data_IF_651627156809
#
_entry.id   IF_651627156809
#
_cell.length_a   1.000
_cell.length_b   1.000
_cell.length_c   1.000
_cell.angle_alpha   90.00
_cell.angle_beta   90.00
_cell.angle_gamma   90.00
#
_symmetry.space_group_name_H-M   'P 1'
#
loop_
_entity.id
_entity.type
_entity.pdbx_description
1 polymer ?
#
# COMPACT_ATOMS: atom_id res chain seq x y z
N UNK A 1 2.97 -13.37 4.38
CA UNK A 1 2.86 -12.14 2.87
C UNK A 1 3.71 -13.22 1.52
N UNK A 2 2.84 -13.04 0.75
CA UNK A 2 3.59 -13.66 -0.47
C UNK A 2 2.90 -13.17 -1.81
N UNK A 3 4.16 -12.47 -2.46
CA UNK A 3 3.51 -12.07 -4.10
C UNK A 3 4.12 -13.10 -4.81
N UNK A 4 3.06 -13.50 -6.09
CA UNK A 4 3.33 -15.02 -6.52
C UNK A 4 3.30 -14.90 -7.86
N UNK A 5 4.05 -14.58 -9.30
CA UNK A 5 3.78 -14.83 -10.43
C UNK A 5 3.99 -15.96 -10.91
N UNK A 6 2.62 -16.83 -11.76
CA UNK A 6 2.56 -17.65 -12.37
C UNK A 6 1.70 -17.80 -13.85
N UNK A 7 2.53 -18.44 -14.82
CA UNK A 7 2.55 -18.71 -16.11
C UNK A 7 1.37 -20.09 -16.00
N UNK A 8 0.47 -19.93 -16.98
CA UNK A 8 -0.41 -21.42 -16.94
C UNK A 8 -0.33 -21.06 -18.57
N UNK A 9 -0.99 -22.22 -19.29
CA UNK A 9 -1.91 -22.56 -20.58
C UNK A 9 -3.05 -21.30 -20.64
N UNK A 10 -3.44 -20.95 -19.96
CA UNK A 10 -4.36 -19.73 -19.92
C UNK A 10 -4.21 -18.43 -20.01
N UNK A 11 -3.21 -18.34 -19.16
CA UNK A 11 -2.38 -17.09 -19.06
C UNK A 11 -1.46 -16.83 -17.98
N UNK A 12 -1.06 -15.39 -17.76
CA UNK A 12 -0.39 -15.01 -16.77
C UNK A 12 -0.70 -14.48 -15.46
N UNK A 13 -0.99 -14.81 -14.37
CA UNK A 13 -1.18 -14.31 -13.52
C UNK A 13 0.01 -13.83 -11.92
N UNK A 14 -0.71 -12.73 -11.97
CA UNK A 14 0.07 -11.99 -10.89
C UNK A 14 -0.88 -12.15 -8.86
N UNK A 15 -0.42 -12.92 -8.69
CA UNK A 15 -1.22 -12.65 -6.54
C UNK A 15 -0.48 -11.98 -5.79
N UNK A 16 -0.94 -11.26 -4.93
CA UNK A 16 -0.72 -10.37 -3.78
C UNK A 16 -1.38 -11.38 -2.78
N UNK A 17 -0.80 -12.00 -1.71
CA UNK A 17 -1.59 -12.10 -0.42
C UNK A 17 -1.40 -11.97 0.52
N UNK A 18 -1.93 -11.35 1.60
CA UNK A 18 -2.00 -10.67 2.65
C UNK A 18 -2.98 -11.23 3.14
N UNK A 19 -2.31 -11.70 4.74
CA UNK A 19 -2.73 -13.15 5.98
C UNK A 19 -3.82 -14.04 4.98
N UNK A 20 -4.84 -14.11 4.96
CA UNK A 20 -6.04 -15.14 3.86
C UNK A 20 -6.39 -14.04 3.01
N UNK A 21 -5.90 -13.02 2.72
CA UNK A 21 -6.67 -12.18 1.88
C UNK A 21 -6.15 -11.81 0.76
N UNK A 22 -6.84 -12.08 -0.57
CA UNK A 22 -5.56 -11.58 -1.77
C UNK A 22 -6.78 -10.61 -2.65
N UNK A 23 -5.63 -9.89 -3.49
CA UNK A 23 -5.79 -9.12 -4.76
C UNK A 23 -5.01 -10.49 -5.91
N UNK A 24 -5.49 -10.38 -7.32
CA UNK A 24 -4.67 -11.03 -8.38
C UNK A 24 -5.41 -10.65 -9.77
N UNK A 25 -4.26 -10.40 -10.24
CA UNK A 25 -4.34 -9.71 -11.69
C UNK A 25 -3.76 -11.31 -12.74
N UNK A 26 -5.00 -11.16 -13.72
CA UNK A 26 -4.55 -12.25 -14.33
C UNK A 26 -5.40 -11.60 -16.01
N UNK A 27 -4.71 -12.32 -17.04
CA UNK A 27 -4.89 -12.60 -18.15
C UNK A 27 -6.14 -13.44 -18.45
N UNK A 28 -7.65 -13.65 -18.89
CA UNK A 28 -7.65 -14.78 -19.33
C UNK A 28 -8.34 -14.98 -20.91
N UNK A 29 -7.53 -15.88 -21.09
CA UNK A 29 -7.06 -16.56 -22.31
C UNK A 29 -6.47 -15.52 -23.39
N UNK A 30 -5.38 -14.80 -22.89
CA UNK A 30 -4.63 -13.69 -23.40
C UNK A 30 -5.51 -12.50 -24.10
N UNK A 31 -6.74 -12.81 -23.86
CA UNK A 31 -7.53 -11.38 -24.17
C UNK A 31 -8.36 -10.56 -23.72
N UNK A 32 -8.57 -10.82 -21.66
CA UNK A 32 -9.16 -9.91 -21.22
C UNK A 32 -8.51 -9.89 -19.63
N UNK A 33 -8.01 -8.61 -19.34
CA UNK A 33 -7.05 -8.54 -18.03
C UNK A 33 -8.26 -8.55 -16.67
N UNK A 34 -8.06 -9.52 -16.04
CA UNK A 34 -9.17 -9.50 -14.95
C UNK A 34 -8.24 -9.18 -13.34
N UNK A 35 -8.57 -8.16 -12.86
CA UNK A 35 -8.70 -8.20 -11.11
C UNK A 35 -9.58 -8.61 -10.35
N UNK A 36 -9.08 -9.21 -9.18
CA UNK A 36 -10.11 -9.82 -8.59
C UNK A 36 -9.46 -9.66 -6.78
N UNK A 37 -10.43 -9.70 -6.22
CA UNK A 37 -9.95 -9.62 -4.20
C UNK A 37 -11.20 -10.84 -4.14
N UNK A 38 -9.86 -11.44 -3.33
CA UNK A 38 -10.62 -12.60 -2.59
C UNK A 38 -10.44 -12.69 -0.86
N UNK A 39 -11.64 -12.40 -0.49
CA UNK A 39 -11.96 -12.20 1.10
C UNK A 39 -11.72 -13.42 1.91
N UNK A 40 -10.62 -14.25 2.13
CA UNK A 40 -11.09 -15.41 3.09
C UNK A 40 -11.56 -15.11 4.84
N UNK A 41 -10.72 -13.76 5.11
CA UNK A 41 -10.54 -13.82 6.08
C UNK A 41 -11.52 -11.77 6.64
N UNK A 42 -12.72 -12.10 6.85
CA UNK A 42 -13.11 -10.75 6.74
C UNK A 42 -13.39 -10.13 8.27
N UNK A 43 -12.74 -10.83 8.81
CA UNK A 43 -12.62 -9.97 10.55
C UNK A 43 -11.74 -9.28 10.85
N UNK A 44 -10.95 -9.30 9.45
CA UNK A 44 -9.57 -8.07 9.38
C UNK A 44 -10.03 -6.68 8.67
N UNK A 45 -11.20 -6.62 8.38
CA UNK A 45 -11.83 -5.70 7.54
C UNK A 45 -13.20 -5.33 8.77
N UNK A 46 -13.61 -4.39 8.38
CA UNK A 46 -14.60 -3.40 9.55
C UNK A 46 -16.08 -3.12 8.66
N UNK A 47 -17.19 -3.22 9.30
CA UNK A 47 -18.34 -2.43 8.69
C UNK A 47 -19.11 -1.74 9.78
N UNK A 48 -19.61 -0.79 9.27
CA UNK A 48 -20.47 0.62 10.58
C UNK A 48 -21.68 -0.04 10.41
N UNK A 49 -21.89 -0.34 11.64
CA UNK A 49 -23.20 -1.15 11.99
C UNK A 49 -23.40 -0.95 13.76
N UNK A 50 -24.83 -1.67 14.08
CA UNK A 50 -25.44 -2.01 15.64
C UNK A 50 -24.60 -3.60 16.21
N UNK A 51 -23.65 -3.29 17.21
CA UNK A 51 -23.54 -4.63 17.73
C UNK A 51 -24.25 -5.92 17.72
N UNK A 52 -23.71 -6.95 17.74
CA UNK A 52 -25.00 -8.13 17.23
C UNK A 52 -25.43 -8.34 18.92
N UNK A 53 -25.17 -8.13 19.89
CA UNK A 53 -25.67 -8.75 21.28
C UNK A 53 -26.78 -6.67 21.87
N UNK A 54 -26.58 -5.75 20.73
CA UNK A 54 -27.14 -5.25 21.15
C UNK A 54 -27.44 -4.25 19.75
N UNK A 55 -28.88 -4.72 19.58
CA UNK A 55 -29.36 -4.28 17.89
C UNK A 55 -29.79 -3.14 17.84
N UNK A 56 -30.48 -2.28 19.23
CA UNK A 56 -30.89 -0.97 19.38
C UNK A 56 -29.90 -0.39 19.63
N UNK A 57 -28.55 -0.76 20.20
CA UNK A 57 -27.74 0.72 20.37
C UNK A 57 -27.23 1.08 19.06
N UNK A 58 -25.94 1.80 19.92
CA UNK A 58 -25.65 2.76 19.05
C UNK A 58 -24.58 2.28 17.86
N UNK A 59 -24.63 2.45 16.53
CA UNK A 59 -23.87 2.38 15.40
C UNK A 59 -22.54 2.83 16.14
N UNK A 60 -21.58 1.51 15.85
CA UNK A 60 -19.94 1.13 15.85
C UNK A 60 -19.56 0.75 14.84
N UNK A 61 -18.20 0.51 14.68
CA UNK A 61 -17.41 -0.23 13.47
C UNK A 61 -16.95 -1.46 14.43
N UNK A 62 -17.92 -2.41 13.72
CA UNK A 62 -17.55 -4.10 14.02
C UNK A 62 -17.14 -4.64 12.94
N UNK A 63 -16.23 -5.96 13.28
CA UNK A 63 -15.96 -6.61 12.61
C UNK A 63 -16.98 -7.63 11.35
N UNK A 64 -16.30 -7.27 10.24
CA UNK A 64 -17.16 -8.03 9.20
C UNK A 64 -17.26 -9.12 8.93
N UNK A 65 -18.80 -10.02 9.08
CA UNK A 65 -18.99 -11.22 8.55
C UNK A 65 -19.10 -12.30 7.67
N UNK A 66 -18.87 -13.11 7.40
CA UNK A 66 -18.22 -13.99 7.18
C UNK A 66 -19.56 -13.92 5.98
N UNK A 67 -20.76 -13.93 6.53
CA UNK A 67 -22.60 -14.41 6.32
C UNK A 67 -23.05 -13.72 5.11
N UNK A 68 -23.67 -13.05 4.36
CA UNK A 68 -24.86 -12.65 3.90
C UNK A 68 -25.11 -11.32 3.99
N UNK A 69 -25.22 -10.78 5.26
CA UNK A 69 -25.65 -10.07 6.22
C UNK A 69 -24.59 -8.68 6.09
N UNK A 70 -23.50 -9.09 5.80
CA UNK A 70 -22.40 -8.15 5.08
C UNK A 70 -22.12 -8.27 3.61
N UNK A 71 -22.47 -8.69 3.22
CA UNK A 71 -22.28 -8.33 1.67
C UNK A 71 -22.10 -7.80 0.89
N UNK A 72 -23.05 -6.86 0.93
CA UNK A 72 -22.80 -5.26 0.61
C UNK A 72 -21.71 -4.60 0.70
N UNK A 73 -21.40 -4.44 2.01
CA UNK A 73 -19.87 -3.70 2.43
C UNK A 73 -18.76 -4.67 1.91
N UNK A 74 -18.87 -6.26 1.90
CA UNK A 74 -17.70 -6.96 1.48
C UNK A 74 -17.08 -6.35 0.30
N UNK A 75 -18.90 -6.62 -1.06
CA UNK A 75 -18.79 -6.21 -2.43
C UNK A 75 -17.73 -4.97 -2.53
N UNK A 76 -18.11 -3.89 -1.44
CA UNK A 76 -17.52 -2.14 -1.86
C UNK A 76 -16.11 -2.73 -1.92
N UNK A 77 -15.58 -3.54 -0.41
CA UNK A 77 -14.71 -3.59 0.11
C UNK A 77 -13.71 -4.16 -1.68
N UNK A 78 -14.24 -5.16 -1.53
CA UNK A 78 -13.68 -6.16 -2.88
C UNK A 78 -13.34 -4.81 -4.27
N UNK A 79 -14.57 -4.09 -4.28
CA UNK A 79 -14.19 -2.94 -5.48
C UNK A 79 -13.51 -2.35 -5.48
N UNK A 80 -13.54 -1.49 -4.30
CA UNK A 80 -12.45 -0.58 -3.92
C UNK A 80 -10.81 -0.79 -3.93
N UNK A 81 -10.91 -2.61 -3.63
CA UNK A 81 -9.56 -3.02 -3.72
C UNK A 81 -9.26 -3.64 -5.02
N UNK A 82 -9.42 -3.52 -6.16
CA UNK A 82 -9.53 -3.80 -7.11
C UNK A 82 -8.93 -2.05 -7.66
N UNK A 83 -10.06 -1.33 -7.53
CA UNK A 83 -9.98 0.01 -8.38
C UNK A 83 -8.51 0.59 -8.17
N UNK A 84 -8.11 0.35 -6.88
CA UNK A 84 -6.63 0.72 -5.74
C UNK A 84 -5.84 0.03 -6.85
N UNK A 85 -6.02 -1.03 -6.94
CA UNK A 85 -4.72 -1.80 -7.97
C UNK A 85 -4.76 -1.38 -9.33
N UNK A 86 -5.72 -1.05 -10.26
CA UNK A 86 -5.65 -0.38 -11.11
C UNK A 86 -5.49 0.78 -11.36
N UNK A 87 -5.49 1.69 -10.48
CA UNK A 87 -5.01 3.14 -10.11
C UNK A 87 -3.24 2.64 -9.78
N UNK A 88 -2.95 2.19 -9.20
CA UNK A 88 -1.50 1.73 -9.09
C UNK A 88 -0.89 1.35 -10.29
N UNK A 89 -1.32 1.08 -11.49
CA UNK A 89 -0.92 0.46 -12.48
C UNK A 89 -1.28 1.29 -13.69
N UNK A 90 -2.09 2.03 -13.47
CA UNK A 90 -2.33 3.69 -14.28
C UNK A 90 -1.18 4.75 -14.24
N UNK A 91 -0.71 4.59 -12.89
CA UNK A 91 0.36 5.55 -12.30
C UNK A 91 1.74 5.60 -13.20
N UNK A 92 1.99 5.00 -14.30
CA UNK A 92 2.60 4.82 -15.36
C UNK A 92 2.31 5.77 -16.37
N UNK A 93 1.16 6.37 -16.65
CA UNK A 93 0.90 7.51 -17.35
C UNK A 93 0.82 8.87 -16.80
N UNK A 94 1.53 9.39 -16.33
CA UNK A 94 1.33 10.60 -15.33
C UNK A 94 2.15 11.81 -16.44
N UNK A 95 1.64 13.03 -16.82
CA UNK A 95 1.95 14.20 -17.50
C UNK A 95 2.70 14.74 -16.74
N UNK A 96 2.86 14.76 -15.68
CA UNK A 96 3.83 15.88 -15.01
C UNK A 96 5.36 15.45 -14.92
N UNK A 97 6.33 16.10 -15.14
CA UNK A 97 8.08 16.57 -15.04
C UNK A 97 7.88 15.14 -13.81
N UNK A 98 8.96 14.33 -13.86
CA UNK A 98 9.77 13.76 -12.57
C UNK A 98 10.19 15.04 -11.01
N UNK A 99 10.80 16.00 -11.87
CA UNK A 99 11.08 17.12 -10.96
C UNK A 99 9.98 17.68 -10.61
N UNK A 100 8.82 18.34 -11.08
CA UNK A 100 7.47 18.29 -10.42
C UNK A 100 7.13 17.16 -9.05
N UNK A 101 6.59 16.09 -10.18
CA UNK A 101 6.04 15.02 -9.07
C UNK A 101 7.33 14.95 -7.70
N UNK A 102 8.69 15.27 -7.84
CA UNK A 102 9.58 15.11 -6.72
C UNK A 102 9.59 16.32 -5.84
N UNK A 103 9.08 17.07 -6.48
CA UNK A 103 9.98 18.87 -5.57
C UNK A 103 9.19 19.15 -4.17
N UNK A 104 7.75 18.42 -4.01
CA UNK A 104 7.27 18.28 -2.71
C UNK A 104 8.33 17.54 -1.60
N UNK A 105 7.97 16.01 -1.93
CA UNK A 105 8.84 14.74 -1.38
C UNK A 105 10.06 15.17 -0.94
N UNK A 106 11.12 16.13 -1.96
CA UNK A 106 12.15 16.53 -1.94
C UNK A 106 12.57 17.31 -0.91
N UNK A 107 11.57 18.24 0.16
CA UNK A 107 11.93 19.35 0.52
C UNK A 107 11.42 19.35 2.10
N UNK A 108 11.75 20.03 2.94
CA UNK A 108 11.60 19.76 4.11
C UNK A 108 10.07 20.46 4.43
N UNK A 109 9.18 19.54 5.02
CA UNK A 109 8.11 19.79 5.78
C UNK A 109 7.49 19.84 6.53
N UNK A 110 6.33 20.32 7.39
CA UNK A 110 5.95 20.30 8.60
C UNK A 110 4.72 19.25 8.90
N UNK A 111 5.01 18.32 9.79
CA UNK A 111 4.53 17.82 10.61
C UNK A 111 3.52 18.04 11.72
N UNK A 112 1.99 19.12 11.51
CA UNK A 112 1.36 19.59 12.71
C UNK A 112 2.29 20.83 13.08
N UNK A 113 3.25 20.68 14.38
CA UNK A 113 3.79 21.64 14.49
C UNK A 113 5.64 21.76 14.86
N UNK A 114 5.88 20.18 14.15
CA UNK A 114 7.42 19.81 13.86
C UNK A 114 7.65 19.52 12.20
N UNK A 115 9.09 20.12 12.54
CA UNK A 115 9.21 19.75 11.35
C UNK A 115 9.93 18.68 10.80
N UNK A 116 9.73 17.91 9.57
CA UNK A 116 9.94 16.93 9.29
C UNK A 116 11.19 16.68 8.05
N UNK A 117 12.15 15.89 7.77
CA UNK A 117 13.67 16.18 6.49
C UNK A 117 12.60 15.66 5.50
N UNK A 118 12.70 15.95 4.10
CA UNK A 118 12.94 15.48 2.66
C UNK A 118 13.09 14.20 3.07
N UNK A 119 12.52 13.21 1.79
CA UNK A 119 12.52 12.06 1.18
C UNK A 119 13.47 12.09 0.37
N UNK A 120 15.04 11.40 0.37
CA UNK A 120 15.99 11.19 -0.59
C UNK A 120 15.79 9.84 -1.27
N UNK A 121 15.06 9.68 -2.40
CA UNK A 121 14.49 8.64 -2.94
C UNK A 121 15.84 8.01 -3.87
N UNK A 122 16.95 8.42 -4.20
CA UNK A 122 18.40 7.92 -4.40
C UNK A 122 19.01 7.11 -3.07
N UNK A 123 18.76 7.34 -2.02
CA UNK A 123 19.42 7.13 -1.11
C UNK A 123 18.26 5.29 -0.59
N UNK A 124 19.41 4.36 -0.33
CA UNK A 124 19.12 2.88 -0.27
C UNK A 124 17.86 2.76 0.87
N UNK A 125 17.86 3.39 2.09
CA UNK A 125 17.10 3.42 3.38
C UNK A 125 15.97 4.00 3.12
N UNK A 126 15.47 5.26 1.97
CA UNK A 126 14.32 5.58 1.32
C UNK A 126 14.04 4.90 0.18
N UNK A 127 14.82 3.93 -0.15
CA UNK A 127 14.35 3.87 -1.43
C UNK A 127 13.56 2.31 -0.83
N UNK A 128 14.13 1.55 0.09
CA UNK A 128 13.51 0.40 0.50
C UNK A 128 12.17 0.67 1.53
N UNK A 129 12.59 1.83 1.96
CA UNK A 129 10.89 2.32 2.65
C UNK A 129 9.92 2.38 1.48
N UNK A 130 10.21 3.25 0.09
CA UNK A 130 9.08 3.46 -0.72
C UNK A 130 8.51 2.59 -1.21
N UNK A 131 9.32 1.06 -1.66
CA UNK A 131 9.53 -0.19 -2.39
C UNK A 131 8.43 -1.04 -1.39
N UNK A 132 8.84 -0.91 -0.23
CA UNK A 132 8.25 -1.93 0.83
C UNK A 132 6.74 -1.05 1.27
N UNK A 133 6.30 0.26 0.83
CA UNK A 133 5.13 0.26 1.20
C UNK A 133 4.50 0.60 0.08
N UNK A 134 5.19 0.33 -1.48
CA UNK A 134 4.61 -0.04 -2.42
C UNK A 134 3.64 -1.91 -2.65
N UNK A 135 4.00 -2.70 -2.59
CA UNK A 135 3.91 -3.64 -2.35
C UNK A 135 2.55 -4.08 -2.33
N UNK A 136 2.36 -4.64 -3.51
CA UNK A 136 0.55 -4.90 -4.16
C UNK A 136 -0.27 -5.44 -2.81
N UNK A 137 0.83 -6.78 -2.23
CA UNK A 137 -0.03 -6.94 -0.80
C UNK A 137 -0.68 -6.22 0.10
N UNK A 138 -0.54 -4.33 -0.15
CA UNK A 138 -0.92 -3.86 0.73
C UNK A 138 -2.08 -3.20 0.22
N UNK A 139 -2.11 -3.70 -1.08
CA UNK A 139 -3.44 -2.37 -1.64
C UNK A 139 -5.10 -3.05 -0.85
N UNK A 140 -5.15 -4.40 -0.64
CA UNK A 140 -6.31 -4.91 -0.01
C UNK A 140 -6.45 -4.01 1.41
N UNK A 141 -6.16 -4.14 2.49
CA UNK A 141 -5.88 -3.59 3.77
C UNK A 141 -4.90 -2.43 4.10
N UNK A 142 -4.09 -2.22 3.60
CA UNK A 142 -2.95 -1.57 4.28
C UNK A 142 -1.87 -2.17 5.00
N UNK A 143 -0.73 -1.45 5.15
CA UNK A 143 0.19 -2.02 5.92
C UNK A 143 0.35 -1.77 7.33
N UNK A 144 0.88 -2.09 8.06
CA UNK A 144 0.85 -1.72 9.98
C UNK A 144 2.66 -1.94 10.10
N UNK A 145 3.18 -1.39 11.08
CA UNK A 145 4.41 -1.00 11.34
C UNK A 145 5.29 -2.39 11.61
N UNK A 146 4.33 -3.58 11.91
CA UNK A 146 5.14 -4.58 12.01
C UNK A 146 5.49 -5.04 10.56
N UNK A 147 4.42 -5.07 9.85
CA UNK A 147 4.42 -5.51 8.81
C UNK A 147 5.39 -4.73 7.75
N UNK A 148 5.89 -3.60 8.19
CA UNK A 148 7.07 -2.61 7.52
C UNK A 148 8.24 -2.64 7.98
N UNK A 149 8.27 -3.26 9.42
CA UNK A 149 9.61 -3.76 9.74
C UNK A 149 10.14 -5.02 9.33
N UNK A 150 9.31 -5.77 9.46
CA UNK A 150 9.27 -7.31 8.84
C UNK A 150 10.46 -7.56 7.30
N UNK A 151 10.04 -5.99 6.64
CA UNK A 151 10.66 -5.83 5.13
C UNK A 151 11.80 -5.19 5.35
N UNK A 152 11.63 -3.69 6.81
CA UNK A 152 13.19 -3.14 6.41
C UNK A 152 13.92 -4.23 7.71
N UNK A 153 13.93 -4.59 8.34
CA UNK A 153 14.43 -5.62 9.53
C UNK A 153 14.66 -6.32 9.54
N UNK A 154 16.05 -7.28 9.30
CA UNK A 154 16.07 -8.44 10.16
C UNK A 154 15.16 -8.87 11.60
N UNK A 155 15.12 -10.39 11.40
CA UNK A 155 14.36 -10.55 12.71
C UNK A 155 15.37 -9.89 14.68
N UNK A 156 15.28 -9.18 15.34
CA UNK A 156 15.67 -8.40 16.28
C UNK A 156 16.09 -9.49 17.14
N UNK A 157 17.25 -9.73 17.53
CA UNK A 157 18.32 -10.39 18.56
C UNK A 157 17.88 -9.91 19.94
N UNK A 158 16.80 -8.86 20.38
CA UNK A 158 16.60 -8.92 21.62
C UNK A 158 15.42 -7.99 21.58
N UNK A 159 14.62 -7.64 22.92
CA UNK A 159 12.92 -6.76 23.02
C UNK A 159 13.70 -5.51 22.58
N UNK A 160 14.84 -4.66 23.19
CA UNK A 160 15.62 -3.41 23.13
C UNK A 160 15.77 -2.91 21.10
N UNK A 161 16.20 -4.46 20.73
CA UNK A 161 16.31 -3.80 19.32
C UNK A 161 14.89 -3.77 18.27
N UNK A 162 14.29 -4.40 18.96
CA UNK A 162 12.78 -4.58 18.39
C UNK A 162 12.36 -3.30 18.56
N UNK A 163 12.29 -2.61 19.91
CA UNK A 163 11.32 -1.27 20.26
C UNK A 163 12.32 -0.31 19.46
N UNK A 164 13.38 -0.40 19.44
CA UNK A 164 13.98 0.45 18.35
C UNK A 164 13.71 0.69 16.80
N UNK A 165 13.84 -0.66 16.75
CA UNK A 165 13.10 -0.87 15.33
C UNK A 165 11.85 -0.28 15.17
N UNK A 166 10.66 -0.34 15.59
CA UNK A 166 9.32 -0.39 15.77
C UNK A 166 9.44 1.60 16.14
N UNK A 167 10.41 1.76 16.65
CA UNK A 167 10.54 3.40 16.34
C UNK A 167 10.75 3.69 15.53
N UNK A 168 11.84 3.32 14.97
CA UNK A 168 12.09 4.12 13.80
C UNK A 168 11.33 3.91 12.64
N UNK A 169 10.66 2.72 12.27
CA UNK A 169 9.14 2.67 11.83
C UNK A 169 8.13 3.51 11.76
N UNK A 170 8.15 4.01 13.15
CA UNK A 170 6.75 4.90 13.34
C UNK A 170 7.46 6.18 12.94
N UNK A 171 8.57 6.49 12.83
CA UNK A 171 8.89 7.85 12.38
C UNK A 171 9.38 8.10 10.83
N UNK A 172 9.61 6.57 10.25
CA UNK A 172 9.19 6.51 8.75
C UNK A 172 8.04 6.86 8.38
N UNK A 173 6.66 6.08 8.92
CA UNK A 173 5.47 6.47 8.46
C UNK A 173 4.75 7.70 8.45
N UNK A 174 5.79 8.48 10.03
CA UNK A 174 5.19 9.55 10.46
C UNK A 174 6.08 10.49 9.03
N UNK A 175 6.96 10.44 8.29
CA UNK A 175 7.21 11.25 7.37
C UNK A 175 6.50 11.13 6.10
N UNK A 176 6.28 9.68 5.31
CA UNK A 176 5.51 9.42 4.38
C UNK A 176 4.17 10.02 4.62
N UNK A 177 3.58 10.57 5.50
CA UNK A 177 2.35 11.10 5.74
C UNK A 177 2.71 12.47 5.92
N UNK A 178 3.76 12.82 6.33
CA UNK A 178 4.56 14.37 5.90
C UNK A 178 4.01 14.82 4.84
N UNK A 179 4.25 13.81 4.19
CA UNK A 179 4.50 14.34 2.88
C UNK A 179 3.56 14.10 1.85
N UNK A 180 2.19 13.27 2.91
CA UNK A 180 1.10 13.24 2.07
C UNK A 180 1.32 11.62 1.11
N UNK A 181 1.73 11.16 1.25
CA UNK A 181 1.74 9.53 0.52
C UNK A 181 1.49 8.83 0.92
N UNK A 182 0.77 8.72 2.28
CA UNK A 182 0.02 7.53 3.00
C UNK A 182 -0.54 8.10 4.06
N UNK A 183 -1.80 7.37 4.02
CA UNK A 183 -2.67 7.66 5.37
C UNK A 183 -3.07 6.81 5.81
N UNK A 184 -3.70 6.89 7.29
CA UNK A 184 -3.70 6.37 8.34
C UNK A 184 -5.23 5.64 8.16
N UNK A 185 -5.50 4.48 8.02
CA UNK A 185 -7.20 4.33 8.63
C UNK A 185 -7.82 4.59 9.64
N UNK A 186 -8.71 5.24 9.72
CA UNK A 186 -9.23 5.69 10.99
C UNK A 186 -9.81 3.94 11.63
N UNK A 187 -9.44 4.32 13.19
CA UNK A 187 -10.19 3.43 14.60
C UNK A 187 -9.53 2.03 13.71
N UNK A 188 -7.91 2.26 12.99
CA UNK A 188 -7.14 0.90 12.69
C UNK A 188 -5.65 1.31 12.89
N UNK A 189 -4.68 -0.01 13.13
CA UNK A 189 -3.60 0.71 13.04
C UNK A 189 -2.37 0.35 11.49
N UNK A 190 -3.58 0.50 10.59
CA UNK A 190 -3.04 0.42 9.27
C UNK A 190 -3.30 1.37 8.68
N UNK A 191 -2.12 1.63 7.34
CA UNK A 191 -2.36 2.64 6.68
C UNK A 191 -2.02 2.16 5.35
N UNK A 192 -2.77 3.27 4.88
CA UNK A 192 -2.57 2.37 2.86
C UNK A 192 -1.65 4.36 2.15
N UNK A 193 -1.22 3.48 1.17
CA UNK A 193 -0.96 4.39 0.01
C UNK A 193 -1.80 5.49 -0.42
N UNK A 194 -1.55 6.86 -0.21
CA UNK A 194 -2.54 7.82 -0.98
C UNK A 194 -2.18 7.54 -2.49
N UNK A 195 -3.74 8.26 -3.36
CA UNK A 195 -3.61 8.56 -5.19
C UNK A 195 -2.43 9.20 -5.21
N UNK A 196 -2.16 10.42 -4.77
CA UNK A 196 -1.29 11.19 -4.92
C UNK A 196 0.66 10.37 -4.67
N UNK A 197 0.36 9.53 -3.95
CA UNK A 197 1.49 8.64 -3.05
C UNK A 197 1.60 7.70 -4.39
N UNK A 198 0.51 6.70 -4.41
CA UNK A 198 0.81 5.96 -5.87
C UNK A 198 1.57 7.08 -6.86
N UNK A 199 1.59 7.35 -7.77
CA UNK A 199 1.94 8.13 -8.95
C UNK A 199 3.42 8.90 -8.26
N UNK A 200 3.96 8.91 -7.37
CA UNK A 200 5.04 9.73 -7.19
C UNK A 200 5.83 8.81 -6.66
N UNK A 201 5.39 7.88 -5.60
CA UNK A 201 6.56 6.43 -5.62
C UNK A 201 6.82 5.78 -6.99
N UNK A 202 5.79 5.60 -7.58
CA UNK A 202 5.86 4.45 -8.86
C UNK A 202 6.83 5.60 -9.79
N UNK A 203 6.79 6.79 -9.82
CA UNK A 203 8.20 7.69 -10.35
C UNK A 203 9.30 7.78 -10.13
N UNK A 204 9.14 7.87 -8.52
CA UNK A 204 10.51 7.91 -8.14
C UNK A 204 11.39 6.46 -8.20
N UNK A 205 10.29 5.39 -8.13
CA UNK A 205 11.04 4.01 -8.20
C UNK A 205 11.70 3.52 -9.70
N UNK A 206 10.48 4.12 -10.67
CA UNK A 206 11.03 4.19 -12.11
C UNK A 206 12.10 4.13 -12.47
N UNK A 207 12.52 6.02 -12.27
CA UNK A 207 13.64 7.02 -12.08
C UNK A 207 14.83 6.30 -11.48
N UNK A 208 14.49 5.89 -10.12
CA UNK A 208 15.96 5.08 -9.72
C UNK A 208 16.27 3.87 -10.59
N UNK A 209 15.32 3.06 -11.34
CA UNK A 209 15.57 1.93 -12.02
C UNK A 209 16.34 2.10 -13.22
N UNK A 210 16.06 3.24 -14.11
CA UNK A 210 16.16 3.59 -14.83
C UNK A 210 17.89 3.86 -15.29
N UNK A 211 18.31 3.82 -16.29
CA UNK A 211 20.13 3.26 -16.52
C UNK A 211 20.13 4.86 -17.30
N UNK A 212 21.97 5.32 -17.31
CA UNK A 212 21.68 6.53 -17.72
C UNK A 212 21.90 6.55 -19.32
N UNK A 213 21.73 5.69 -20.04
CA UNK A 213 21.50 5.76 -21.42
C UNK A 213 20.04 5.64 -21.72
N UNK A 214 18.81 5.43 -21.05
CA UNK A 214 17.43 5.72 -21.54
C UNK A 214 17.34 7.18 -21.02
N UNK A 215 17.84 7.46 -19.79
CA UNK A 215 17.09 9.21 -19.51
C UNK A 215 17.89 9.94 -20.53
N UNK A 216 19.77 9.41 -20.66
CA UNK A 216 19.95 10.35 -22.12
C UNK A 216 19.13 10.53 -23.28
N UNK A 217 18.82 9.19 -23.84
CA UNK A 217 17.74 9.57 -25.21
C UNK A 217 16.42 10.36 -24.72
N UNK A 218 16.29 10.58 -23.55
CA UNK A 218 14.63 11.55 -23.06
C UNK A 218 15.33 13.05 -23.57
N UNK A 219 16.42 12.82 -22.75
CA UNK A 219 16.77 14.57 -22.64
C UNK A 219 17.98 14.98 -24.23
N UNK A 220 17.92 14.32 -25.59
CA UNK A 220 18.59 14.39 -26.42
C UNK A 220 17.53 14.67 -27.54
#
# INVERSE_FOLDING_TARGET
>A
MISHLGTRPEGVRVKHALDRNSVKMYDKQESVLRIETTINNPRQMKVFRTAENDPEGPESWQKLRKGVADLHRRAEISQKSNERYLEALSAVDAEPTLAETAAEVCRRTRWKKRSVRALNPLADDDAQLLEAVSRGEFVLLGFRNRDLRGLLFRAPASADVRRRQTAKVTRMIRMLRAHGLVHKIPKTHRYTVSPKGRETIAALLAARSANTQELMKIAA
#
